data_IF_064113844558
#
_entry.id   IF_064113844558
#
_cell.length_a   1.000
_cell.length_b   1.000
_cell.length_c   1.000
_cell.angle_alpha   90.00
_cell.angle_beta   90.00
_cell.angle_gamma   90.00
#
_symmetry.space_group_name_H-M   'P 1'
#
loop_
_entity.id
_entity.type
_entity.pdbx_description
1 polymer ?
#
# COMPACT_ATOMS: atom_id res chain seq x y z
N UNK A 1 4.74 18.96 -1.34
CA UNK A 1 4.79 17.80 -0.53
C UNK A 1 4.30 16.74 -1.53
N UNK A 2 4.72 15.21 -1.16
CA UNK A 2 4.10 14.32 -1.85
C UNK A 2 3.23 13.59 -0.85
N UNK A 3 2.53 13.22 -1.08
CA UNK A 3 1.76 11.87 -0.50
C UNK A 3 1.51 10.88 -1.17
N UNK A 4 1.68 9.80 -0.41
CA UNK A 4 1.78 8.27 -1.04
C UNK A 4 0.58 7.33 -0.92
N UNK A 5 0.13 6.94 -1.22
CA UNK A 5 -1.01 5.90 -1.00
C UNK A 5 -0.34 4.87 -1.90
N UNK A 6 -0.62 3.23 -1.36
CA UNK A 6 -0.18 2.07 -1.63
C UNK A 6 -0.92 1.16 -1.49
N UNK A 7 -0.71 0.22 -2.09
CA UNK A 7 -1.36 -1.12 -1.72
C UNK A 7 -0.52 -2.49 -2.39
N UNK A 8 -0.77 -3.14 -1.54
CA UNK A 8 -0.53 -5.25 -1.97
C UNK A 8 -1.33 -5.88 -2.45
N UNK A 9 -1.66 -6.24 -3.37
CA UNK A 9 -2.32 -7.38 -4.32
C UNK A 9 -2.01 -8.66 -4.03
N UNK A 10 -2.80 -10.02 -3.03
CA UNK A 10 -1.97 -11.25 -3.14
C UNK A 10 -3.59 -11.99 -2.73
N UNK A 11 -3.05 -13.40 -3.25
CA UNK A 11 -4.40 -14.30 -2.93
C UNK A 11 -3.97 -14.70 -1.57
N UNK A 12 -5.04 -15.32 -0.87
CA UNK A 12 -5.11 -15.58 0.24
C UNK A 12 -4.10 -17.09 0.98
N UNK A 13 -3.75 -17.83 0.14
CA UNK A 13 -2.83 -18.54 0.36
C UNK A 13 -1.22 -17.92 0.55
N UNK A 14 -0.94 -16.90 -0.35
CA UNK A 14 0.09 -15.71 -0.27
C UNK A 14 0.12 -15.71 0.84
N UNK A 15 -1.11 -14.80 1.24
CA UNK A 15 -1.11 -13.81 2.77
C UNK A 15 -1.02 -15.42 4.11
N UNK A 16 -1.31 -16.29 3.82
CA UNK A 16 -0.52 -17.48 5.14
C UNK A 16 0.57 -17.75 4.99
N UNK A 17 1.38 -18.17 3.53
CA UNK A 17 3.11 -18.46 3.37
C UNK A 17 3.68 -16.87 4.32
N UNK A 18 3.29 -15.65 3.42
CA UNK A 18 3.73 -14.30 4.70
C UNK A 18 3.54 -13.99 5.82
N UNK A 19 2.52 -14.27 6.05
CA UNK A 19 2.44 -14.72 8.04
C UNK A 19 3.33 -15.46 8.57
N UNK A 20 2.82 -16.60 8.30
CA UNK A 20 4.14 -17.70 8.51
C UNK A 20 5.53 -17.41 8.52
N UNK A 21 6.17 -16.82 7.26
CA UNK A 21 7.50 -16.74 7.13
C UNK A 21 7.97 -15.24 8.19
N UNK A 22 6.73 -14.21 8.24
CA UNK A 22 7.47 -13.18 9.31
C UNK A 22 7.38 -13.95 10.60
N UNK A 23 6.00 -14.79 10.98
CA UNK A 23 5.96 -15.05 12.83
C UNK A 23 7.30 -16.06 12.61
N UNK A 24 7.97 -16.07 11.83
CA UNK A 24 8.88 -17.18 12.24
C UNK A 24 10.24 -16.28 12.33
N UNK A 25 10.41 -14.94 11.40
CA UNK A 25 11.28 -13.76 11.67
C UNK A 25 11.04 -13.04 12.93
N UNK A 26 9.84 -12.79 13.65
CA UNK A 26 9.29 -12.19 14.83
C UNK A 26 10.34 -13.06 15.81
N UNK A 27 9.88 -14.42 15.81
CA UNK A 27 10.65 -15.42 16.40
C UNK A 27 12.09 -15.48 16.53
N UNK A 28 12.79 -15.28 15.13
CA UNK A 28 14.06 -14.94 15.57
C UNK A 28 14.81 -13.83 16.19
N UNK A 29 13.99 -12.49 16.12
CA UNK A 29 14.65 -11.61 16.31
C UNK A 29 13.98 -10.78 18.32
N UNK A 30 13.02 -11.77 18.08
CA UNK A 30 12.41 -11.95 19.53
C UNK A 30 11.55 -10.36 19.48
N UNK A 31 10.78 -10.35 18.12
CA UNK A 31 10.21 -8.67 18.32
C UNK A 31 8.30 -9.26 17.67
N UNK A 32 7.85 -8.67 18.68
CA UNK A 32 6.66 -8.56 18.52
C UNK A 32 5.40 -7.48 18.75
N UNK A 33 6.48 -6.34 18.63
CA UNK A 33 5.64 -5.14 18.25
C UNK A 33 5.31 -4.74 16.38
N UNK A 34 4.55 -3.78 16.18
CA UNK A 34 4.46 -3.89 14.98
C UNK A 34 5.57 -3.10 14.12
N UNK A 35 5.32 -3.53 12.71
CA UNK A 35 6.33 -3.08 11.66
C UNK A 35 5.36 -1.48 11.42
N UNK A 36 6.26 -0.71 11.57
CA UNK A 36 5.73 0.70 11.41
C UNK A 36 7.18 1.89 10.43
N UNK A 37 6.65 2.22 9.71
CA UNK A 37 8.03 3.00 9.32
C UNK A 37 8.63 4.27 10.12
N UNK A 38 7.46 4.73 11.05
CA UNK A 38 8.34 5.42 12.33
C UNK A 38 9.12 4.97 12.60
N UNK A 39 8.67 3.19 13.35
CA UNK A 39 9.93 2.98 14.23
C UNK A 39 10.95 2.51 13.51
N UNK A 40 11.64 2.49 12.47
CA UNK A 40 12.94 1.44 12.09
C UNK A 40 13.83 2.51 12.59
N UNK A 41 14.91 2.14 13.29
CA UNK A 41 15.95 1.91 13.96
C UNK A 41 17.03 1.08 13.61
N UNK A 42 18.46 1.60 13.85
CA UNK A 42 19.53 0.64 13.67
C UNK A 42 20.13 -0.57 14.03
N UNK A 43 18.94 -1.01 15.85
CA UNK A 43 18.69 -1.77 16.56
C UNK A 43 18.12 -2.69 15.75
N UNK A 44 17.30 -2.80 14.70
CA UNK A 44 16.04 -3.59 13.96
C UNK A 44 16.62 -3.37 12.48
N UNK A 45 17.57 -2.76 12.02
CA UNK A 45 18.04 -2.57 10.05
C UNK A 45 17.55 -3.83 9.80
N UNK A 46 18.36 -5.49 10.47
CA UNK A 46 18.30 -6.26 9.58
C UNK A 46 17.01 -6.87 9.91
N UNK A 47 16.14 -6.88 10.79
CA UNK A 47 15.08 -7.39 11.16
C UNK A 47 14.18 -6.87 9.58
N UNK A 48 14.06 -5.72 9.19
CA UNK A 48 13.55 -4.92 8.76
C UNK A 48 13.78 -5.44 7.27
N UNK A 49 15.02 -5.46 6.84
CA UNK A 49 15.65 -6.00 5.72
C UNK A 49 15.24 -7.27 5.19
N UNK A 50 15.12 -8.05 6.20
CA UNK A 50 14.71 -9.37 6.31
C UNK A 50 13.55 -9.38 5.44
N UNK A 51 12.73 -8.42 6.25
CA UNK A 51 11.06 -8.40 6.43
C UNK A 51 10.43 -8.36 4.44
N UNK A 52 10.94 -7.22 3.96
CA UNK A 52 11.23 -7.13 3.01
C UNK A 52 11.64 -8.43 1.96
N UNK A 53 12.65 -8.67 1.98
CA UNK A 53 13.25 -10.06 1.47
C UNK A 53 12.16 -10.85 1.04
N UNK A 54 11.47 -11.38 2.32
CA UNK A 54 10.30 -12.14 1.75
C UNK A 54 8.97 -11.68 1.94
N UNK A 55 8.90 -10.51 1.55
CA UNK A 55 7.84 -9.65 0.34
C UNK A 55 8.26 -9.74 -0.94
N UNK A 56 9.81 -9.54 -1.19
CA UNK A 56 10.14 -9.13 -2.61
C UNK A 56 10.59 -10.42 -3.22
N UNK A 57 10.58 -11.50 -2.66
CA UNK A 57 11.05 -12.94 -3.30
C UNK A 57 9.83 -13.50 -3.43
N UNK A 58 8.58 -13.11 -3.17
CA UNK A 58 7.21 -13.70 -3.79
C UNK A 58 6.78 -13.15 -4.86
N UNK A 59 6.55 -14.48 -5.87
CA UNK A 59 6.25 -14.07 -6.99
C UNK A 59 4.62 -13.78 -7.28
N UNK A 60 4.07 -13.86 -6.33
CA UNK A 60 2.43 -13.87 -6.15
C UNK A 60 1.66 -12.50 -5.15
N UNK A 61 2.73 -11.16 -5.55
CA UNK A 61 3.00 -10.21 -4.37
C UNK A 61 2.88 -9.00 -5.34
N UNK A 62 2.08 -8.20 -5.81
CA UNK A 62 1.74 -6.75 -6.67
C UNK A 62 1.81 -6.00 -5.50
N UNK A 63 2.89 -4.82 -5.36
CA UNK A 63 2.79 -3.76 -4.39
C UNK A 63 2.51 -2.63 -5.67
N UNK A 64 1.86 -1.67 -5.29
CA UNK A 64 1.41 -0.68 -6.65
C UNK A 64 1.15 0.61 -5.46
N UNK A 65 1.70 1.95 -5.71
CA UNK A 65 1.77 3.02 -5.34
C UNK A 65 1.01 4.41 -6.23
N UNK A 66 0.41 4.83 -5.49
CA UNK A 66 -0.08 6.55 -5.89
C UNK A 66 0.64 7.42 -5.25
N UNK A 67 1.30 8.68 -6.23
CA UNK A 67 2.26 9.20 -5.78
C UNK A 67 1.71 10.50 -6.15
N UNK A 68 0.58 11.50 -5.35
CA UNK A 68 0.06 12.53 -4.96
C UNK A 68 0.46 13.93 -4.86
N UNK A 69 1.11 15.26 -5.51
CA UNK A 69 1.62 16.25 -5.69
C UNK A 69 0.49 17.18 -4.69
N UNK A 70 0.45 16.95 -3.44
CA UNK A 70 -0.29 17.98 -3.17
C UNK A 70 -0.64 19.44 -2.99
N UNK A 71 0.60 19.51 -3.59
CA UNK A 71 0.33 21.52 -4.04
C UNK A 71 -0.70 21.53 -5.53
N UNK A 72 -0.92 20.58 -6.12
CA UNK A 72 -1.63 20.68 -7.22
C UNK A 72 -2.86 20.06 -7.12
N UNK A 73 -3.21 20.03 -6.23
CA UNK A 73 -5.04 19.46 -5.61
C UNK A 73 -5.55 20.92 -5.38
N UNK A 74 -6.89 20.76 -5.91
CA UNK A 74 -7.67 21.74 -5.57
C UNK A 74 -9.07 21.09 -5.57
N UNK A 75 -8.62 21.03 -3.64
CA UNK A 75 -10.22 20.20 -3.21
C UNK A 75 -11.09 21.45 -3.47
N UNK A 76 -11.58 22.60 -3.81
CA UNK A 76 -12.89 23.29 -3.89
C UNK A 76 -13.69 22.49 -4.87
N UNK A 77 -12.45 22.85 -6.11
CA UNK A 77 -12.97 22.20 -7.47
C UNK A 77 -13.29 20.73 -8.07
N UNK A 78 -12.54 20.26 -7.53
CA UNK A 78 -12.63 18.27 -7.65
C UNK A 78 -13.87 17.78 -6.53
N UNK A 79 -13.68 18.42 -5.42
CA UNK A 79 -14.31 17.13 -4.36
C UNK A 79 -15.05 18.11 -3.10
N UNK A 80 -15.88 19.54 -3.45
CA UNK A 80 -17.00 19.64 -3.12
C UNK A 80 -16.17 20.48 -1.50
N UNK A 81 -14.87 20.86 -1.54
CA UNK A 81 -13.80 21.95 -0.54
C UNK A 81 -14.16 20.16 0.88
N UNK A 82 -14.39 19.08 0.48
CA UNK A 82 -14.51 17.73 1.02
C UNK A 82 -13.25 17.11 1.07
N UNK A 83 -11.80 17.39 1.98
CA UNK A 83 -10.90 16.33 1.69
C UNK A 83 -10.84 14.99 1.85
N UNK A 84 -12.03 14.31 2.49
CA UNK A 84 -12.33 12.80 2.66
C UNK A 84 -12.49 12.30 1.18
N UNK A 85 -13.96 13.28 0.42
CA UNK A 85 -13.93 12.60 -1.10
C UNK A 85 -12.96 12.71 -1.67
N UNK A 86 -11.84 13.68 -1.22
CA UNK A 86 -10.74 13.48 -2.66
C UNK A 86 -9.72 12.16 -2.10
N UNK A 87 -10.15 11.84 -0.85
CA UNK A 87 -9.27 10.64 -0.57
C UNK A 87 -9.74 9.43 -1.13
N UNK A 88 -11.04 9.43 -0.81
CA UNK A 88 -11.68 8.31 -1.38
C UNK A 88 -11.57 7.84 -2.82
N UNK A 89 -11.58 9.12 -3.22
CA UNK A 89 -11.45 9.38 -5.20
C UNK A 89 -9.70 8.23 -5.56
N UNK A 90 -9.19 8.58 -4.67
CA UNK A 90 -7.85 8.31 -4.70
C UNK A 90 -7.38 6.52 -4.50
N UNK A 91 -8.45 6.11 -3.33
CA UNK A 91 -8.67 5.05 -3.49
C UNK A 91 -8.72 4.26 -4.72
N UNK A 92 -10.12 4.84 -5.29
CA UNK A 92 -10.54 4.28 -6.15
C UNK A 92 -9.81 4.03 -7.49
N UNK A 93 -9.00 5.47 -7.64
CA UNK A 93 -7.61 5.42 -8.76
C UNK A 93 -6.42 4.03 -8.56
N UNK A 94 -6.56 4.18 -7.30
CA UNK A 94 -5.61 2.83 -6.84
C UNK A 94 -6.20 1.38 -7.44
N UNK A 95 -7.14 1.24 -6.67
CA UNK A 95 -7.42 0.17 -6.84
C UNK A 95 -8.29 -0.36 -7.86
N UNK A 96 -8.87 0.81 -8.68
CA UNK A 96 -9.74 0.26 -9.97
C UNK A 96 -8.32 0.15 -11.21
N UNK A 97 -7.77 1.40 -11.23
CA UNK A 97 -6.85 1.82 -12.62
C UNK A 97 -5.76 1.01 -12.37
N UNK A 98 -4.96 1.20 -11.39
CA UNK A 98 -3.81 0.04 -10.94
C UNK A 98 -4.04 -1.43 -11.07
N UNK A 99 -4.73 -1.84 -9.78
CA UNK A 99 -4.98 -3.43 -9.58
C UNK A 99 -5.59 -3.89 -10.59
N UNK A 100 -7.09 -3.35 -10.41
CA UNK A 100 -7.94 -4.38 -11.29
C UNK A 100 -7.63 -4.63 -12.67
N UNK A 101 -7.43 -3.12 -13.21
CA UNK A 101 -6.73 -3.19 -14.56
C UNK A 101 -6.36 -4.39 -15.16
N UNK A 102 -5.15 -5.33 -14.52
CA UNK A 102 -3.89 -6.41 -14.41
C UNK A 102 -5.34 -7.61 -14.91
N UNK A 103 -6.23 -7.77 -14.19
CA UNK A 103 -7.09 -8.75 -13.88
C UNK A 103 -8.35 -8.87 -14.78
N UNK A 104 -8.65 -8.44 -15.85
CA UNK A 104 -9.76 -8.07 -16.55
C UNK A 104 -10.42 -9.54 -17.22
N UNK A 105 -9.48 -10.13 -17.42
CA UNK A 105 -10.04 -11.32 -18.15
C UNK A 105 -10.31 -12.81 -17.15
N UNK A 106 -9.95 -12.54 -15.75
CA UNK A 106 -9.79 -13.18 -14.84
C UNK A 106 -10.87 -13.34 -14.25
N UNK A 107 -11.69 -14.09 -13.98
CA UNK A 107 -13.27 -14.22 -12.56
C UNK A 107 -12.78 -14.09 -11.40
N UNK A 108 -11.95 -12.82 -11.40
CA UNK A 108 -11.22 -12.71 -9.72
C UNK A 108 -12.19 -11.75 -9.04
N UNK A 109 -12.12 -12.34 -8.17
CA UNK A 109 -12.99 -11.90 -7.11
C UNK A 109 -11.91 -10.63 -5.76
N UNK A 110 -12.71 -9.29 -5.88
CA UNK A 110 -11.36 -8.83 -4.59
C UNK A 110 -12.08 -8.83 -2.96
N UNK A 111 -11.08 -8.86 -2.10
CA UNK A 111 -11.64 -8.66 -1.28
C UNK A 111 -10.90 -7.02 -0.83
N UNK A 112 -11.12 -6.35 -0.09
CA UNK A 112 -10.77 -5.37 -0.03
C UNK A 112 -10.25 -4.69 1.73
N UNK A 113 -8.85 -4.69 2.02
CA UNK A 113 -8.73 -4.08 3.50
C UNK A 113 -8.08 -2.98 3.35
N UNK A 114 -8.29 -1.79 4.12
CA UNK A 114 -8.02 -0.37 4.32
C UNK A 114 -7.14 -0.45 5.73
N UNK A 115 -6.34 -0.25 5.90
CA UNK A 115 -5.57 0.41 7.32
C UNK A 115 -6.64 1.11 8.10
N UNK A 116 -7.61 1.15 9.56
CA UNK A 116 -8.12 1.70 10.10
C UNK A 116 -7.79 2.92 10.26
N UNK A 117 -8.40 4.30 9.59
CA UNK A 117 -8.44 5.55 10.06
C UNK A 117 -9.88 6.14 10.30
N UNK A 118 -9.91 6.65 11.33
CA UNK A 118 -11.10 8.17 11.37
C UNK A 118 -11.80 8.44 9.88
N UNK A 119 -12.92 8.31 9.68
CA UNK A 119 -13.51 8.63 8.40
C UNK A 119 -15.02 8.74 8.62
N UNK A 120 -16.27 9.84 7.92
CA UNK A 120 -17.14 9.43 8.01
C UNK A 120 -17.62 8.72 6.94
N UNK A 121 -16.58 8.79 5.83
CA UNK A 121 -17.09 7.85 4.60
C UNK A 121 -17.57 6.70 4.79
N UNK A 122 -18.55 6.27 4.16
CA UNK A 122 -19.18 4.80 4.05
C UNK A 122 -18.19 4.07 3.10
N UNK A 123 -17.84 2.88 3.55
CA UNK A 123 -17.19 2.11 2.61
C UNK A 123 -17.85 1.44 1.77
N UNK A 124 -19.26 0.86 1.64
CA UNK A 124 -20.42 0.80 0.91
C UNK A 124 -20.09 1.34 -0.53
N UNK A 125 -20.42 3.31 -0.06
CA UNK A 125 -20.27 3.70 -1.50
C UNK A 125 -19.40 3.51 -2.25
N UNK A 126 -17.53 3.17 -1.92
CA UNK A 126 -16.91 3.28 -2.31
C UNK A 126 -16.72 1.51 -3.13
N UNK A 127 -17.16 0.71 -2.48
CA UNK A 127 -17.66 -0.76 -3.18
C UNK A 127 -18.47 -0.47 -4.56
N UNK A 128 -20.04 0.06 -4.14
CA UNK A 128 -20.46 0.61 -5.44
C UNK A 128 -20.09 1.05 -6.45
N UNK A 129 -18.63 2.18 -6.05
CA UNK A 129 -18.47 3.15 -7.61
C UNK A 129 -17.73 1.99 -7.79
N UNK A 130 -16.49 1.11 -6.92
CA UNK A 130 -15.52 0.65 -7.89
C UNK A 130 -16.15 -0.49 -8.96
N UNK A 131 -17.44 -1.22 -8.26
CA UNK A 131 -18.29 -2.16 -9.33
C UNK A 131 -19.09 -1.17 -10.49
N UNK A 132 -19.28 -0.40 -10.10
CA UNK A 132 -19.97 0.24 -11.44
C UNK A 132 -19.08 0.38 -12.01
N UNK A 133 -17.52 1.42 -11.87
CA UNK A 133 -16.90 2.28 -12.40
C UNK A 133 -15.88 0.71 -13.13
N UNK A 134 -15.86 -0.53 -12.74
CA UNK A 134 -15.35 -1.70 -12.91
C UNK A 134 -16.09 -2.10 -14.78
N UNK A 135 -17.49 -1.89 -14.43
CA UNK A 135 -18.35 -2.39 -15.82
C UNK A 135 -18.16 -1.19 -16.55
N UNK A 136 -18.41 0.01 -15.92
CA UNK A 136 -18.39 0.95 -17.32
C UNK A 136 -17.06 1.36 -17.87
N UNK A 137 -15.97 1.30 -17.39
CA UNK A 137 -14.16 1.48 -17.91
C UNK A 137 -14.29 0.19 -18.76
N UNK A 138 -14.11 -1.25 -18.56
CA UNK A 138 -13.80 -1.98 -18.80
C UNK A 138 -14.75 -3.02 -19.86
N UNK A 139 -15.90 -2.54 -19.76
CA UNK A 139 -16.89 -3.08 -21.05
C UNK A 139 -17.22 -4.50 -21.20
N UNK A 140 -17.48 -5.26 -19.93
CA UNK A 140 -16.86 -6.47 -19.33
C UNK A 140 -18.31 -7.03 -19.34
N UNK A 141 -18.70 -8.23 -19.90
CA UNK A 141 -20.46 -8.75 -19.49
C UNK A 141 -20.07 -9.63 -18.54
N UNK A 142 -20.18 -8.77 -16.90
CA UNK A 142 -19.84 -9.08 -15.80
C UNK A 142 -21.28 -9.72 -15.81
N UNK A 143 -21.27 -11.16 -15.30
CA UNK A 143 -22.65 -11.80 -14.34
C UNK A 143 -22.38 -11.08 -13.02
N UNK A 144 -21.44 -11.02 -12.50
CA UNK A 144 -20.63 -10.83 -11.12
C UNK A 144 -19.64 -9.93 -10.90
N UNK A 145 -20.44 -8.95 -9.41
CA UNK A 145 -19.77 -7.64 -9.49
C UNK A 145 -18.20 -8.06 -8.93
N UNK A 146 -17.03 -7.64 -9.54
CA UNK A 146 -15.55 -8.47 -8.44
C UNK A 146 -15.35 -8.09 -7.48
N UNK A 147 -15.95 -6.25 -6.80
CA UNK A 147 -15.30 -6.16 -5.76
C UNK A 147 -16.45 -6.33 -4.47
N UNK A 148 -16.18 -7.73 -3.70
CA UNK A 148 -16.95 -8.60 -3.01
C UNK A 148 -17.01 -7.22 -1.52
N UNK A 149 -15.81 -7.15 -1.15
CA UNK A 149 -16.18 -5.99 0.25
C UNK A 149 -14.72 -5.49 0.06
N UNK A 150 -15.31 -3.64 0.93
CA UNK A 150 -13.98 -3.21 1.49
C UNK A 150 -14.18 -3.14 2.54
N UNK A 151 -13.08 -3.73 3.97
CA UNK A 151 -13.62 -3.67 5.19
C UNK A 151 -12.43 -2.68 5.45
N UNK A 152 -12.53 -2.40 6.97
CA UNK A 152 -11.49 -1.85 7.46
C UNK A 152 -10.89 -2.89 8.22
N UNK A 153 -9.07 -2.95 8.31
CA UNK A 153 -8.50 -4.09 9.41
C UNK A 153 -7.49 -3.16 9.70
N UNK A 154 -7.39 -3.74 11.28
CA UNK A 154 -6.22 -3.18 12.18
C UNK A 154 -4.97 -3.74 11.59
N UNK A 155 -3.96 -2.82 11.45
CA UNK A 155 -2.71 -3.38 10.76
C UNK A 155 -2.01 -4.10 11.61
N UNK A 156 -1.99 -3.93 12.94
CA UNK A 156 -1.79 -5.11 13.87
C UNK A 156 -1.93 -6.29 13.75
N UNK A 157 -2.99 -6.46 13.41
CA UNK A 157 -3.63 -7.82 12.76
C UNK A 157 -3.13 -8.42 11.52
N UNK A 158 -2.40 -7.47 10.71
CA UNK A 158 -2.29 -7.85 9.37
C UNK A 158 -0.94 -7.41 8.94
N UNK A 159 -0.07 -8.53 8.83
CA UNK A 159 1.15 -8.20 8.29
C UNK A 159 1.89 -7.68 6.76
N UNK A 160 0.61 -7.98 5.81
CA UNK A 160 0.54 -7.15 4.73
C UNK A 160 0.44 -5.74 4.41
N UNK A 161 -0.11 -4.87 5.77
CA UNK A 161 -0.43 -3.77 5.90
C UNK A 161 0.54 -3.69 6.43
N UNK A 162 1.02 -4.43 7.40
CA UNK A 162 2.75 -3.34 8.04
C UNK A 162 3.46 -3.71 6.95
N UNK A 163 3.79 -4.58 5.88
CA UNK A 163 4.85 -4.32 4.99
C UNK A 163 4.09 -3.39 3.92
N UNK A 164 3.17 -3.04 3.54
CA UNK A 164 2.64 -1.69 2.95
C UNK A 164 2.79 -0.54 3.44
N UNK A 165 2.66 -0.24 4.56
CA UNK A 165 3.15 0.95 5.60
C UNK A 165 4.41 1.00 5.53
N UNK A 166 5.66 0.25 5.40
CA UNK A 166 6.88 0.45 5.03
C UNK A 166 7.63 1.18 4.13
N UNK A 167 6.20 0.24 2.80
CA UNK A 167 6.99 1.08 1.44
C UNK A 167 6.36 1.98 0.83
N UNK A 168 5.27 2.34 1.29
CA UNK A 168 4.76 3.68 0.97
C UNK A 168 5.27 4.38 2.15
N UNK A 169 6.23 4.50 3.04
CA UNK A 169 6.73 5.17 4.20
C UNK A 169 8.16 5.50 3.34
N UNK A 170 8.91 4.43 2.66
CA UNK A 170 9.90 4.63 1.90
C UNK A 170 10.19 5.55 1.05
N UNK A 171 9.14 5.70 0.29
CA UNK A 171 8.69 6.29 -0.97
C UNK A 171 8.20 7.42 -0.97
N UNK A 172 7.70 7.66 -0.11
CA UNK A 172 7.34 9.22 0.63
C UNK A 172 8.43 9.49 1.82
N UNK A 173 9.02 9.70 2.12
CA UNK A 173 10.20 9.90 2.56
C UNK A 173 11.60 10.40 1.55
N UNK A 174 11.82 9.33 0.58
CA UNK A 174 12.18 9.55 -0.50
C UNK A 174 11.78 10.61 -1.12
N UNK A 175 10.44 11.17 -1.71
CA UNK A 175 10.35 11.86 -2.62
C UNK A 175 9.94 13.33 -1.82
N UNK A 176 9.90 13.41 -0.72
CA UNK A 176 9.98 14.65 0.61
C UNK A 176 11.23 15.08 0.85
N UNK A 177 12.41 14.17 0.27
CA UNK A 177 13.92 14.76 0.35
C UNK A 177 14.19 14.89 1.43
N UNK A 178 13.41 13.63 2.43
CA UNK A 178 13.64 14.01 3.79
C UNK A 178 15.22 13.21 4.17
N UNK A 179 15.42 12.69 3.49
CA UNK A 179 16.84 12.05 3.53
C UNK A 179 17.94 12.90 3.36
N UNK A 180 17.60 14.35 2.44
CA UNK A 180 18.84 15.13 2.54
C UNK A 180 18.55 16.72 3.64
N UNK A 181 17.82 16.04 4.32
CA UNK A 181 17.79 16.80 5.87
C UNK A 181 18.57 16.78 6.74
N UNK A 182 19.42 17.70 7.52
CA UNK A 182 20.72 17.96 8.67
C UNK A 182 20.16 16.77 9.65
N UNK A 183 19.04 16.32 9.99
CA UNK A 183 18.49 15.55 11.16
C UNK A 183 18.05 14.12 9.89
N UNK A 184 18.33 13.87 9.36
CA UNK A 184 17.63 12.64 8.65
C UNK A 184 18.17 11.50 9.08
N UNK A 185 17.18 10.03 9.80
CA UNK A 185 17.48 8.98 10.29
C UNK A 185 18.18 8.27 9.33
N UNK A 186 19.49 7.86 9.91
CA UNK A 186 20.60 6.90 9.00
C UNK A 186 19.94 5.72 8.54
N UNK A 187 19.10 4.89 9.33
CA UNK A 187 18.00 3.80 9.52
C UNK A 187 17.36 3.91 8.60
N UNK A 188 16.45 5.07 8.71
CA UNK A 188 15.89 5.36 7.36
C UNK A 188 16.23 4.84 5.92
N UNK A 189 17.21 5.71 6.06
CA UNK A 189 17.89 5.87 4.64
C UNK A 189 18.79 4.77 3.78
N UNK A 190 19.64 3.82 5.22
CA UNK A 190 20.29 2.59 5.09
C UNK A 190 18.94 1.59 3.99
N UNK A 191 17.43 1.80 5.02
CA UNK A 191 16.69 0.92 4.81
C UNK A 191 16.17 1.12 2.82
N UNK A 192 15.76 2.55 2.71
CA UNK A 192 15.89 3.05 1.41
C UNK A 192 16.68 2.82 0.43
N UNK A 193 18.46 2.39 0.47
CA UNK A 193 19.19 1.70 -0.10
C UNK A 193 18.78 0.79 -0.69
N UNK A 194 18.84 -0.03 0.44
CA UNK A 194 18.60 -1.70 0.47
C UNK A 194 17.37 -1.96 -0.47
N UNK A 195 16.20 -1.16 -0.30
CA UNK A 195 15.52 -1.57 -1.23
C UNK A 195 15.75 -1.20 -2.78
N UNK A 196 16.44 0.02 -2.86
CA UNK A 196 16.85 0.32 -4.70
C UNK A 196 17.62 -0.35 -5.29
N UNK A 197 18.50 -0.98 -4.31
CA UNK A 197 19.80 -2.30 -4.66
C UNK A 197 18.90 -3.41 -4.93
N UNK A 198 17.84 -3.95 -3.84
CA UNK A 198 17.40 -4.94 -4.28
C UNK A 198 16.05 -5.15 -5.60
N UNK A 199 16.09 -3.84 -5.67
CA UNK A 199 14.96 -4.03 -6.81
C UNK A 199 15.44 -3.43 -8.05
N UNK A 200 16.76 -2.67 -7.84
CA UNK A 200 17.29 -2.26 -9.69
C UNK A 200 16.76 -1.23 -9.81
N UNK A 201 16.05 -0.08 -8.53
CA UNK A 201 15.27 1.14 -8.61
C UNK A 201 16.41 2.45 -8.51
N UNK A 202 16.54 3.59 -9.14
CA UNK A 202 17.77 4.47 -9.03
C UNK A 202 16.93 5.43 -8.22
N UNK A 203 15.43 5.54 -8.62
CA UNK A 203 14.60 6.92 -7.87
C UNK A 203 13.64 6.15 -7.24
N UNK A 204 13.19 5.91 -5.97
CA UNK A 204 11.79 5.52 -5.10
C UNK A 204 10.99 6.73 -6.03
N UNK A 205 9.76 5.56 -6.64
CA UNK A 205 8.67 6.66 -6.98
C UNK A 205 8.89 7.41 -8.31
N UNK A 206 9.38 6.64 -9.45
CA UNK A 206 9.40 7.66 -10.29
C UNK A 206 9.36 6.33 -12.05
N UNK A 207 8.85 5.05 -11.52
CA UNK A 207 8.21 4.14 -12.24
C UNK A 207 6.88 3.89 -12.41
#
# INVERSE_FOLDING_TARGET
RFMVLGGISCNLITISLITNKVQNLRNKYNFFSEFKWTNISDKYLNLYKELLLIFFYDSNVIFKALIIDCQKLNHKQFNQNNKEIGFYKFYYQLILNMFAKDNLESNTKYIIHLDKRKTSYKLEDLKFYLNMGFSSKFKTNIVEYPFRSVEVLDSKKSEILQINDLLIGAIGYYKNEYHLKNNYKISKYRLIKFIQNEKNIVNLGNN
#
